data_IF_945466462559
#
_entry.id   IF_945466462559
#
_cell.length_a   1.000
_cell.length_b   1.000
_cell.length_c   1.000
_cell.angle_alpha   90.00
_cell.angle_beta   90.00
_cell.angle_gamma   90.00
#
_symmetry.space_group_name_H-M   'P 1'
#
loop_
_entity.id
_entity.type
_entity.pdbx_description
1 polymer ?
#
# COMPACT_ATOMS: atom_id res chain seq x y z
N UNK A 1 23.67 -3.08 -19.92
CA UNK A 1 22.28 -3.31 -20.13
C UNK A 1 21.33 -3.69 -19.46
N UNK A 2 20.92 -2.82 -18.42
CA UNK A 2 19.94 -2.84 -17.18
C UNK A 2 18.57 -3.99 -17.93
N UNK A 3 18.74 -5.02 -17.14
CA UNK A 3 17.30 -6.11 -17.26
C UNK A 3 16.02 -5.30 -16.82
N UNK A 4 15.61 -5.28 -17.74
CA UNK A 4 13.56 -5.17 -17.88
C UNK A 4 13.39 -5.88 -17.22
N UNK A 5 13.10 -5.39 -15.60
CA UNK A 5 12.59 -6.31 -14.32
C UNK A 5 11.08 -5.92 -15.26
N UNK A 6 10.26 -6.92 -16.01
CA UNK A 6 9.29 -6.46 -15.97
C UNK A 6 8.36 -6.99 -15.08
N UNK A 7 8.41 -5.80 -13.86
CA UNK A 7 7.63 -6.46 -12.59
C UNK A 7 5.94 -6.47 -12.21
N UNK A 8 6.05 -7.93 -12.54
CA UNK A 8 4.35 -8.46 -12.32
C UNK A 8 3.59 -7.65 -11.67
N UNK A 9 2.24 -7.20 -12.36
CA UNK A 9 1.28 -6.56 -11.27
C UNK A 9 0.95 -6.65 -10.30
N UNK A 10 0.58 -8.47 -10.15
CA UNK A 10 -0.01 -9.35 -9.67
C UNK A 10 0.49 -9.66 -8.04
N UNK A 11 2.04 -9.95 -9.12
CA UNK A 11 3.18 -10.51 -7.46
C UNK A 11 3.35 -9.10 -6.83
N UNK A 12 3.35 -8.28 -7.31
CA UNK A 12 3.63 -6.55 -6.58
C UNK A 12 2.61 -6.67 -5.64
N UNK A 13 1.45 -6.62 -6.29
CA UNK A 13 -0.09 -6.24 -5.30
C UNK A 13 0.29 -7.63 -4.02
N UNK A 14 0.58 -8.42 -4.95
CA UNK A 14 0.81 -9.90 -3.46
C UNK A 14 1.41 -9.17 -2.35
N UNK A 15 2.75 -8.81 -2.89
CA UNK A 15 3.72 -8.50 -1.67
C UNK A 15 3.39 -7.30 -1.03
N UNK A 16 2.61 -6.66 -1.49
CA UNK A 16 2.29 -5.71 -0.36
C UNK A 16 0.90 -6.42 0.54
N UNK A 17 0.10 -6.87 -0.16
CA UNK A 17 -0.66 -7.10 0.55
C UNK A 17 -0.61 -8.69 1.61
N UNK A 18 0.80 -9.18 1.61
CA UNK A 18 1.32 -10.21 2.72
C UNK A 18 1.72 -8.88 3.67
N UNK A 19 2.11 -8.02 3.70
CA UNK A 19 2.55 -7.04 4.64
C UNK A 19 1.37 -6.32 4.92
N UNK A 20 0.49 -6.50 6.00
CA UNK A 20 -0.21 -5.72 6.98
C UNK A 20 0.00 -3.79 6.79
N UNK A 21 1.65 -3.40 7.43
CA UNK A 21 1.45 -2.01 7.39
C UNK A 21 1.73 -1.45 6.01
N UNK A 22 2.45 -2.53 5.16
CA UNK A 22 2.62 -2.06 3.33
C UNK A 22 1.18 -1.90 3.32
N UNK A 23 0.10 -2.59 3.26
CA UNK A 23 -0.87 -2.49 2.96
C UNK A 23 -2.07 -1.24 3.05
N UNK A 24 -1.95 -0.84 5.00
CA UNK A 24 -2.22 -0.10 5.31
C UNK A 24 -1.74 1.41 4.44
N UNK A 25 -0.74 1.63 4.37
CA UNK A 25 0.39 2.79 3.84
C UNK A 25 -0.43 2.75 2.69
N UNK A 26 -0.26 2.07 1.67
CA UNK A 26 -0.66 1.76 0.56
C UNK A 26 -2.30 2.33 0.03
N UNK A 27 -2.97 1.91 0.85
CA UNK A 27 -4.33 2.04 1.29
C UNK A 27 -4.55 3.55 1.39
N UNK A 28 -3.93 4.27 2.50
CA UNK A 28 -3.82 5.41 2.51
C UNK A 28 -3.08 6.64 1.74
N UNK A 29 -2.23 6.08 0.78
CA UNK A 29 -1.89 6.87 -0.50
C UNK A 29 -2.56 7.25 -1.45
N UNK A 30 -3.38 5.48 -1.86
CA UNK A 30 -4.54 5.37 -2.84
C UNK A 30 -5.67 6.57 -1.94
N UNK A 31 -6.23 6.38 -0.84
CA UNK A 31 -7.09 6.97 -0.63
C UNK A 31 -7.21 8.77 -0.64
N UNK A 32 -5.81 8.89 -0.47
CA UNK A 32 -5.71 10.25 -0.21
C UNK A 32 -4.93 11.16 -1.02
N UNK A 33 -4.58 10.83 -2.29
CA UNK A 33 -4.12 11.51 -3.78
C UNK A 33 -3.45 12.74 -3.62
N UNK A 34 -1.73 12.58 -3.26
CA UNK A 34 -1.21 13.70 -3.32
C UNK A 34 -0.68 13.81 -1.57
N UNK A 35 -0.26 12.88 -1.22
CA UNK A 35 -0.06 13.28 0.51
C UNK A 35 1.21 13.27 0.79
N UNK A 36 1.10 13.90 1.80
CA UNK A 36 2.74 14.35 2.36
C UNK A 36 3.43 13.39 3.51
N UNK A 37 5.11 12.98 3.63
CA UNK A 37 5.21 11.80 4.36
C UNK A 37 4.99 12.36 5.73
N UNK A 38 4.49 13.78 6.22
CA UNK A 38 3.98 14.18 7.69
C UNK A 38 2.42 13.57 7.73
N UNK A 39 1.78 14.12 7.11
CA UNK A 39 0.46 13.71 7.14
C UNK A 39 0.32 11.72 6.73
N UNK A 40 1.52 11.38 6.26
CA UNK A 40 0.97 9.69 5.85
C UNK A 40 1.78 9.11 7.16
N UNK A 41 2.20 9.85 7.96
CA UNK A 41 2.86 9.04 9.06
C UNK A 41 1.67 9.83 10.72
N UNK A 42 1.33 10.56 10.24
CA UNK A 42 -0.25 10.84 11.10
C UNK A 42 -0.76 9.94 11.05
N UNK A 43 -1.58 9.86 9.94
CA UNK A 43 -3.08 8.86 9.34
C UNK A 43 -2.32 7.39 9.92
N UNK A 44 -1.35 6.67 9.56
CA UNK A 44 -0.86 5.61 10.14
C UNK A 44 -0.52 5.17 11.56
N UNK A 45 -0.20 6.75 12.38
CA UNK A 45 0.41 6.74 13.77
C UNK A 45 -1.79 6.32 14.18
N UNK A 46 -2.47 7.19 14.27
CA UNK A 46 -3.85 7.53 14.03
C UNK A 46 -4.70 6.18 14.45
N UNK A 47 -4.09 5.11 13.13
CA UNK A 47 -4.77 3.81 12.65
C UNK A 47 -3.60 2.81 13.66
N UNK A 48 -2.01 2.65 13.84
CA UNK A 48 -1.58 1.67 14.85
C UNK A 48 -0.67 2.62 15.97
N UNK A 49 -1.16 1.84 17.16
CA UNK A 49 -0.33 2.44 18.48
C UNK A 49 0.56 1.67 18.93
N UNK A 50 1.83 1.89 17.31
CA UNK A 50 2.86 1.16 17.52
C UNK A 50 4.11 2.40 18.38
N UNK A 51 5.39 1.80 18.72
CA UNK A 51 6.24 2.18 19.05
C UNK A 51 7.17 2.28 17.80
N UNK A 52 7.89 3.57 17.27
CA UNK A 52 8.55 3.52 15.80
C UNK A 52 8.03 3.74 14.91
N UNK A 53 7.29 3.96 14.85
CA UNK A 53 5.92 4.33 13.64
C UNK A 53 6.67 5.25 12.53
N UNK A 54 7.35 6.22 12.66
CA UNK A 54 8.17 7.15 11.99
C UNK A 54 9.52 6.42 10.78
N UNK A 55 9.87 5.32 11.87
CA UNK A 55 10.83 4.96 10.88
C UNK A 55 10.28 3.29 10.45
N UNK A 56 9.39 3.36 10.61
CA UNK A 56 8.94 2.23 10.00
C UNK A 56 8.11 2.62 8.74
N UNK A 57 7.23 3.78 8.75
CA UNK A 57 6.48 3.91 7.59
C UNK A 57 7.80 4.65 6.79
N UNK A 58 8.77 5.08 7.36
CA UNK A 58 9.84 5.47 6.12
C UNK A 58 10.19 4.20 5.12
N UNK A 59 10.76 3.23 6.17
CA UNK A 59 11.27 1.90 5.35
C UNK A 59 10.25 1.37 3.98
N UNK A 60 8.81 1.23 5.11
CA UNK A 60 7.84 0.67 4.13
C UNK A 60 7.55 1.65 2.45
N UNK A 61 7.48 3.40 2.70
CA UNK A 61 7.13 3.87 1.87
C UNK A 61 8.45 3.72 0.61
N UNK A 62 9.79 3.68 1.23
CA UNK A 62 11.35 3.48 0.71
C UNK A 62 10.91 2.32 -0.06
N UNK A 63 10.33 1.18 0.50
CA UNK A 63 10.33 -0.44 -0.34
C UNK A 63 9.24 -0.19 -1.79
N UNK A 64 7.71 1.26 -1.47
CA UNK A 64 6.98 1.13 -2.28
C UNK A 64 7.72 1.47 -3.44
N UNK A 65 8.64 2.90 -3.35
CA UNK A 65 9.81 3.41 -4.18
C UNK A 65 10.53 2.90 -4.77
N UNK A 66 11.04 1.99 -4.38
CA UNK A 66 11.94 0.51 -4.75
C UNK A 66 11.28 -0.20 -5.64
N UNK A 67 9.96 -0.58 -5.74
CA UNK A 67 9.46 -1.59 -6.15
C UNK A 67 8.60 -0.16 -7.68
N UNK A 68 9.02 0.82 -7.29
CA UNK A 68 8.31 1.67 -8.89
C UNK A 68 6.84 1.52 -8.67
N UNK A 69 5.81 1.57 -7.39
CA UNK A 69 4.67 2.06 -7.09
C UNK A 69 4.10 3.10 -7.14
N UNK A 70 5.31 4.20 -6.07
CA UNK A 70 4.52 4.95 -5.94
C UNK A 70 6.60 6.26 -6.23
N UNK A 71 5.88 7.48 -6.62
CA UNK A 71 6.87 8.29 -6.63
C UNK A 71 7.13 10.14 -5.72
N UNK A 72 7.70 10.07 -5.58
CA UNK A 72 8.03 11.73 -4.91
C UNK A 72 7.75 12.64 -6.11
N UNK A 73 6.86 13.67 -5.76
CA UNK A 73 6.79 15.25 -6.78
C UNK A 73 6.72 16.10 -5.46
N UNK A 74 7.89 16.41 -5.37
CA UNK A 74 8.66 17.64 -5.05
C UNK A 74 7.93 16.68 -3.13
N UNK A 75 7.43 17.77 -1.97
CA UNK A 75 7.04 17.09 -0.99
C UNK A 75 5.77 16.14 -1.09
N UNK A 76 5.32 15.84 -2.21
CA UNK A 76 3.57 14.55 -2.08
C UNK A 76 4.38 13.50 -2.59
N UNK A 77 3.86 12.09 -2.28
CA UNK A 77 3.70 10.91 -2.84
C UNK A 77 2.76 10.75 -3.31
N UNK A 78 2.60 10.14 -4.67
CA UNK A 78 1.71 9.93 -5.68
C UNK A 78 2.05 8.39 -6.30
N UNK A 79 1.07 7.99 -6.95
CA UNK A 79 1.39 6.76 -7.45
C UNK A 79 1.96 7.02 -8.94
N UNK A 80 2.31 5.75 -9.40
CA UNK A 80 3.01 5.84 -10.55
C UNK A 80 1.76 5.31 -11.91
N UNK A 81 2.14 5.37 -13.09
CA UNK A 81 1.22 4.76 -13.43
C UNK A 81 1.40 3.24 -13.77
N UNK A 82 2.45 2.57 -13.11
CA UNK A 82 2.60 0.96 -12.51
C UNK A 82 1.78 0.92 -11.26
N UNK A 83 2.03 1.86 -10.10
CA UNK A 83 1.04 1.76 -8.76
C UNK A 83 -0.40 1.98 -9.45
N UNK A 84 -1.00 2.42 -10.21
CA UNK A 84 -2.11 2.81 -10.35
C UNK A 84 -2.67 1.65 -10.98
N UNK A 85 -1.54 0.64 -11.27
CA UNK A 85 -2.18 -0.66 -11.48
C UNK A 85 -2.42 -1.45 -11.07
N UNK A 86 -1.25 -1.65 -9.63
CA UNK A 86 -1.24 -2.52 -8.83
C UNK A 86 -2.23 -1.99 -7.54
N UNK A 87 -2.50 -0.96 -7.43
CA UNK A 87 -3.61 -0.32 -6.60
C UNK A 87 -5.03 -1.05 -6.99
N UNK A 88 -5.46 -0.84 -8.65
CA UNK A 88 -6.71 -1.76 -8.65
C UNK A 88 -6.71 -3.59 -8.43
N UNK A 89 -5.80 -4.07 -8.20
CA UNK A 89 -6.09 -5.49 -8.16
C UNK A 89 -5.30 -5.40 -6.35
N UNK A 90 -4.43 -4.32 -5.81
CA UNK A 90 -4.94 -4.51 -4.30
C UNK A 90 -6.05 -4.07 -3.78
N UNK A 91 -7.24 -3.46 -3.99
CA UNK A 91 -7.81 -3.16 -3.78
C UNK A 91 -8.72 -4.06 -3.98
N UNK A 92 -9.00 -5.19 -5.09
CA UNK A 92 -9.80 -6.20 -5.59
C UNK A 92 -9.35 -7.45 -4.58
N UNK A 93 -8.47 -7.31 -4.06
CA UNK A 93 -7.80 -8.39 -3.14
C UNK A 93 -8.33 -8.28 -1.77
N UNK A 94 -8.13 -7.03 -1.43
CA UNK A 94 -8.78 -6.10 0.07
C UNK A 94 -10.40 -6.56 -0.05
N UNK A 95 -11.12 -6.35 -0.82
CA UNK A 95 -12.70 -6.90 -1.51
C UNK A 95 -12.72 -8.20 -0.85
N UNK A 96 -12.17 -9.02 -1.59
CA UNK A 96 -12.14 -10.35 -1.60
C UNK A 96 -12.10 -10.85 -0.24
N UNK A 97 -10.66 -10.64 0.66
CA UNK A 97 -10.60 -10.79 1.86
C UNK A 97 -11.76 -10.18 2.89
N UNK A 98 -12.05 -8.87 2.70
CA UNK A 98 -13.54 -8.43 3.43
C UNK A 98 -14.28 -9.64 3.80
N UNK A 99 -14.67 -9.66 2.36
CA UNK A 99 -16.41 -10.61 1.76
C UNK A 99 -16.03 -12.09 2.28
N UNK A 100 -14.95 -11.74 2.83
CA UNK A 100 -14.22 -13.96 2.92
C UNK A 100 -14.26 -13.87 4.61
N UNK A 101 -13.58 -13.03 5.25
CA UNK A 101 -13.16 -12.98 6.73
C UNK A 101 -14.85 -12.47 7.30
N UNK A 102 -15.18 -11.00 6.71
CA UNK A 102 -15.79 -10.47 7.77
C UNK A 102 -17.37 -10.12 7.51
N UNK A 103 -17.75 -10.87 6.39
CA UNK A 103 -19.21 -10.97 5.99
C UNK A 103 -19.89 -12.08 6.59
N UNK A 104 -20.85 -11.72 7.16
CA UNK A 104 -22.16 -12.24 8.19
C UNK A 104 -22.81 -13.67 7.60
N UNK A 105 -22.40 -13.91 6.33
CA UNK A 105 -22.72 -15.12 5.13
C UNK A 105 -22.30 -16.47 5.95
N UNK A 106 -20.83 -16.60 6.15
CA UNK A 106 -20.09 -17.69 6.66
C UNK A 106 -20.44 -17.71 8.09
N UNK A 107 -21.19 -17.54 8.81
CA UNK A 107 -21.58 -18.30 10.32
C UNK A 107 -22.63 -19.45 9.91
N UNK A 108 -22.66 -20.50 9.19
CA UNK A 108 -23.61 -21.43 8.66
C UNK A 108 -22.67 -22.94 8.72
N UNK A 109 -21.80 -23.40 9.26
CA UNK A 109 -21.44 -24.41 9.31
C UNK A 109 -20.90 -24.94 10.56
#
# INVERSE_FOLDING_TARGET
MLKVFNKDIHETASKIFSDGIMTLIMSIIITNSNISDEELKKKVEEKLHLDNIPETVKEKVKILEDLRVIERKGNIIVLTSFGLKVSKILKDMLKVYYETFTSPNLKKH
#
